data_IF_247715830309
#
_entry.id   IF_247715830309
#
_cell.length_a   1.000
_cell.length_b   1.000
_cell.length_c   1.000
_cell.angle_alpha   90.00
_cell.angle_beta   90.00
_cell.angle_gamma   90.00
#
_symmetry.space_group_name_H-M   'P 1'
#
loop_
_entity.id
_entity.type
_entity.pdbx_description
1 polymer ?
#
# COMPACT_ATOMS: atom_id res chain seq x y z
N UNK A 1 1.62 8.53 15.45
CA UNK A 1 1.48 7.36 15.00
C UNK A 1 2.29 6.29 14.18
N UNK A 2 2.14 5.31 13.98
CA UNK A 2 3.28 4.79 12.87
C UNK A 2 2.38 4.26 11.64
N UNK A 3 3.00 5.01 10.72
CA UNK A 3 2.40 4.03 9.27
C UNK A 3 3.22 3.39 8.61
N UNK A 4 3.30 2.70 7.05
CA UNK A 4 4.24 1.41 6.97
C UNK A 4 4.47 1.85 5.27
N UNK A 5 5.57 2.18 4.60
CA UNK A 5 5.79 2.81 3.47
C UNK A 5 6.41 1.43 2.38
N UNK A 6 6.67 1.05 1.63
CA UNK A 6 6.65 0.51 0.31
C UNK A 6 7.29 1.22 -0.65
N UNK A 7 8.60 1.55 -0.84
CA UNK A 7 9.30 2.03 -2.12
C UNK A 7 9.44 0.88 -3.18
N UNK A 8 8.54 0.76 -4.80
CA UNK A 8 8.54 -0.02 -5.80
C UNK A 8 9.23 0.76 -6.56
N UNK A 9 9.67 0.29 -7.91
CA UNK A 9 10.04 0.75 -9.18
C UNK A 9 9.19 1.82 -10.01
N UNK A 10 7.68 1.88 -9.64
CA UNK A 10 6.92 2.82 -10.21
C UNK A 10 6.81 3.76 -9.78
N UNK A 11 6.92 4.03 -8.28
CA UNK A 11 6.70 4.97 -6.93
C UNK A 11 6.41 3.76 -5.30
N UNK A 12 5.96 5.07 -4.27
CA UNK A 12 6.39 4.36 -3.09
C UNK A 12 4.41 4.24 -2.79
N UNK A 13 4.07 3.12 -2.33
CA UNK A 13 2.95 2.84 -1.87
C UNK A 13 3.41 3.39 -0.07
N UNK A 14 2.04 3.73 0.57
CA UNK A 14 1.87 3.97 1.71
C UNK A 14 0.67 3.09 2.56
N UNK A 15 0.55 3.27 4.07
CA UNK A 15 0.01 2.49 4.73
C UNK A 15 -0.25 3.03 5.64
N UNK A 16 -1.55 4.37 5.75
CA UNK A 16 -1.44 5.02 6.73
C UNK A 16 -2.26 4.93 7.97
N UNK A 17 -2.56 5.41 9.34
CA UNK A 17 -3.93 5.19 9.60
C UNK A 17 -4.67 6.57 9.46
N UNK A 18 -6.02 5.46 9.18
CA UNK A 18 -7.36 6.46 8.84
C UNK A 18 -8.06 6.78 10.13
N UNK A 19 -9.33 7.31 9.48
CA UNK A 19 -10.56 7.70 10.62
C UNK A 19 -11.15 6.40 10.94
N UNK A 20 -11.12 5.70 10.32
CA UNK A 20 -11.86 4.10 10.44
C UNK A 20 -11.00 3.08 10.65
N UNK A 21 -9.43 2.99 10.47
CA UNK A 21 -8.42 1.72 10.00
C UNK A 21 -7.22 2.23 9.94
N UNK A 22 -7.48 1.66 8.41
CA UNK A 22 -5.89 2.02 7.36
C UNK A 22 -6.18 2.45 6.46
N UNK A 23 -5.32 3.34 5.73
CA UNK A 23 -5.65 3.48 4.16
C UNK A 23 -4.11 3.28 3.73
N UNK A 24 -4.48 2.18 2.77
CA UNK A 24 -3.83 2.14 1.49
C UNK A 24 -3.50 3.36 0.62
N UNK A 25 -2.16 3.96 0.12
CA UNK A 25 -2.21 4.54 -0.96
C UNK A 25 -0.72 4.94 -1.96
N UNK A 26 -0.89 5.28 -2.56
CA UNK A 26 0.21 5.26 -4.25
C UNK A 26 -0.24 6.86 -4.47
N UNK A 27 0.86 7.45 -4.46
CA UNK A 27 1.23 9.21 -4.60
C UNK A 27 -0.18 9.95 -3.63
N UNK A 28 -0.57 10.00 -4.63
CA UNK A 28 -1.90 11.36 -4.03
C UNK A 28 -3.39 10.33 -3.71
N UNK A 29 -3.34 9.25 -4.17
CA UNK A 29 -4.31 8.60 -4.58
C UNK A 29 -4.48 7.25 -3.35
N UNK A 30 -5.80 7.52 -2.71
CA UNK A 30 -6.03 6.19 -1.96
C UNK A 30 -7.00 4.96 -2.81
N UNK A 31 -5.90 3.82 -3.00
CA UNK A 31 -5.99 2.58 -3.18
C UNK A 31 -7.49 1.84 -2.59
N UNK A 32 -7.60 1.97 -1.35
CA UNK A 32 -8.48 1.24 -0.23
C UNK A 32 -8.47 1.66 0.82
N UNK A 33 -9.27 1.50 1.98
CA UNK A 33 -9.32 0.95 3.11
C UNK A 33 -9.75 0.04 4.04
N UNK A 34 -8.88 0.09 4.84
CA UNK A 34 -9.21 -1.38 5.37
C UNK A 34 -9.01 -1.60 6.99
N UNK A 35 -9.25 -2.98 7.29
CA UNK A 35 -9.09 -2.97 8.68
C UNK A 35 -7.86 -3.19 9.75
N UNK A 36 -6.69 -3.20 8.76
CA UNK A 36 -5.98 -3.75 9.77
C UNK A 36 -4.51 -3.45 8.44
N UNK A 37 -3.26 -3.00 9.17
CA UNK A 37 -2.49 -2.70 7.66
C UNK A 37 -1.58 -4.24 7.47
N UNK A 38 -1.71 -5.19 8.28
CA UNK A 38 -1.62 -6.57 7.45
C UNK A 38 -2.20 -6.96 5.65
N UNK A 39 -3.57 -6.79 6.47
CA UNK A 39 -4.26 -7.03 5.72
C UNK A 39 -4.44 -5.71 4.21
N UNK A 40 -3.84 -4.39 4.05
CA UNK A 40 -4.06 -3.74 3.50
C UNK A 40 -2.21 -3.85 2.71
N UNK A 41 -1.72 -4.76 2.75
CA UNK A 41 0.16 -5.38 2.60
C UNK A 41 -0.74 -6.42 1.74
N UNK A 42 -1.26 -7.26 2.27
CA UNK A 42 -1.69 -8.71 1.56
C UNK A 42 -2.34 -8.31 0.25
N UNK A 43 -3.59 -7.06 0.25
CA UNK A 43 -4.50 -6.84 -0.94
C UNK A 43 -3.47 -6.38 -2.04
N UNK A 44 -2.51 -5.37 -1.16
CA UNK A 44 -1.67 -4.69 -2.46
C UNK A 44 -0.33 -5.67 -2.86
N UNK A 45 -0.02 -7.10 -2.41
CA UNK A 45 1.21 -7.81 -3.04
C UNK A 45 -0.04 -8.54 -3.85
N UNK A 46 -1.55 -9.31 -3.64
CA UNK A 46 -2.21 -10.16 -4.00
C UNK A 46 -2.53 -9.45 -5.47
N UNK A 47 -2.26 -7.86 -6.12
CA UNK A 47 -2.87 -7.51 -6.72
C UNK A 47 -4.02 -6.70 -6.33
N UNK A 48 -4.04 -5.30 -6.54
CA UNK A 48 -4.99 -4.08 -6.07
C UNK A 48 -4.98 -3.56 -7.91
N UNK A 49 -6.25 -3.43 -8.44
CA UNK A 49 -6.16 -2.57 -9.53
C UNK A 49 -6.38 -1.32 -9.47
N UNK A 50 -5.30 -0.49 -9.48
CA UNK A 50 -4.79 1.17 -9.18
C UNK A 50 -4.80 1.44 -10.73
N UNK A 51 -5.81 2.15 -11.49
CA UNK A 51 -6.23 2.89 -12.43
C UNK A 51 -5.02 3.92 -12.70
N UNK A 52 -4.08 4.31 -11.83
CA UNK A 52 -2.98 5.21 -11.30
C UNK A 52 -1.83 4.32 -11.84
N UNK A 53 -1.93 3.28 -11.73
CA UNK A 53 -0.44 2.66 -13.04
C UNK A 53 -0.84 2.60 -14.05
N UNK A 54 0.29 2.64 -15.03
CA UNK A 54 0.50 2.93 -16.42
C UNK A 54 -0.22 2.27 -16.86
N UNK A 55 -1.46 2.39 -17.60
CA UNK A 55 -2.32 1.21 -18.52
C UNK A 55 -2.36 -0.57 -17.95
N UNK A 56 -3.12 -0.51 -16.84
CA UNK A 56 -2.97 -1.89 -16.12
C UNK A 56 -2.25 -2.75 -15.46
N UNK A 57 -1.24 -1.98 -15.14
CA UNK A 57 -0.31 -3.28 -14.77
C UNK A 57 -0.89 -3.19 -13.15
N UNK A 58 -0.79 -4.58 -12.84
CA UNK A 58 -1.39 -4.79 -11.15
C UNK A 58 0.03 -4.64 -10.32
N UNK A 59 -0.82 -4.37 -9.03
CA UNK A 59 0.54 -4.21 -8.22
C UNK A 59 0.86 -5.51 -7.80
N UNK A 60 0.60 -6.29 -8.35
CA UNK A 60 1.20 -7.86 -7.88
C UNK A 60 2.43 -7.68 -9.06
N UNK A 61 2.33 -6.82 -9.61
CA UNK A 61 3.99 -6.83 -10.58
C UNK A 61 5.05 -5.86 -10.12
N UNK A 62 4.64 -5.11 -9.26
CA UNK A 62 5.89 -4.34 -8.40
C UNK A 62 6.20 -5.27 -7.00
N UNK A 63 6.14 -6.51 -6.76
CA UNK A 63 6.83 -7.30 -5.97
C UNK A 63 6.61 -6.72 -4.40
N UNK A 64 5.51 -6.30 -4.23
CA UNK A 64 4.72 -5.63 -2.74
C UNK A 64 5.13 -7.02 -1.71
N UNK A 65 5.70 -6.29 -0.10
CA UNK A 65 5.96 -7.80 0.29
C UNK A 65 4.43 -7.57 1.28
N UNK A 66 3.96 -9.20 1.39
CA UNK A 66 2.71 -9.43 1.76
C UNK A 66 3.20 -9.11 3.25
N UNK A 67 4.34 -9.28 3.88
CA UNK A 67 4.64 -8.89 5.32
C UNK A 67 5.10 -7.56 5.65
N UNK A 68 4.52 -7.19 6.41
CA UNK A 68 4.54 -5.61 7.00
C UNK A 68 6.23 -5.08 7.67
N UNK A 69 6.45 -6.43 7.91
CA UNK A 69 7.91 -6.53 8.59
C UNK A 69 8.78 -6.29 7.39
N UNK A 70 8.86 -5.75 6.27
CA UNK A 70 9.10 -5.92 5.22
C UNK A 70 9.13 -4.13 4.58
N UNK A 71 8.21 -4.11 5.57
CA UNK A 71 7.79 -2.27 5.05
C UNK A 71 8.67 -1.45 5.83
N UNK A 72 8.97 -0.04 5.64
CA UNK A 72 9.66 0.64 6.38
C UNK A 72 8.46 1.57 7.27
N UNK A 73 9.02 1.75 8.30
CA UNK A 73 7.97 2.22 9.41
C UNK A 73 8.30 3.61 9.36
N UNK A 74 7.10 4.25 9.22
CA UNK A 74 7.29 6.04 8.80
C UNK A 74 6.64 6.40 10.11
N UNK A 75 7.06 7.60 10.79
CA UNK A 75 6.41 8.61 11.58
C UNK A 75 5.32 9.03 11.30
N UNK A 76 4.01 9.51 11.40
CA UNK A 76 3.49 9.92 11.08
C UNK A 76 2.49 10.99 12.30
#
# INVERSE_FOLDING_TARGET
MKGFRFGSNQGAFYILPGQGGWEATYGNETLGEFASPQQAADDLARGLICPHLSEGDDTATLEIPEKLSDWEIVHV
#
